data_IF_837192291045
#
_entry.id   IF_837192291045
#
_cell.length_a   1.000
_cell.length_b   1.000
_cell.length_c   1.000
_cell.angle_alpha   90.00
_cell.angle_beta   90.00
_cell.angle_gamma   90.00
#
_symmetry.space_group_name_H-M   'P 1'
#
loop_
_entity.id
_entity.type
_entity.pdbx_description
1 polymer ?
#
# COMPACT_ATOMS: atom_id res chain seq x y z
N UNK A 1 6.40 -9.76 3.58
CA UNK A 1 6.34 -8.84 2.08
C UNK A 1 6.97 -9.53 1.24
N UNK A 2 8.03 -10.10 0.67
CA UNK A 2 8.79 -11.19 -0.12
C UNK A 2 7.82 -11.64 -0.98
N UNK A 3 7.46 -12.10 -0.53
CA UNK A 3 6.38 -13.36 -0.72
C UNK A 3 4.89 -13.08 -0.90
N UNK A 4 4.47 -11.71 -0.62
CA UNK A 4 3.07 -11.15 -0.92
C UNK A 4 2.10 -12.14 0.13
N UNK A 5 2.81 -12.32 1.11
CA UNK A 5 1.46 -13.09 2.24
C UNK A 5 1.22 -12.24 3.35
N UNK A 6 2.04 -10.93 3.11
CA UNK A 6 1.60 -9.88 4.53
C UNK A 6 0.11 -9.66 4.75
N UNK A 7 -0.21 -9.78 6.16
CA UNK A 7 -1.72 -9.09 5.95
C UNK A 7 -1.81 -8.36 6.73
N UNK A 8 -1.33 -7.40 7.16
CA UNK A 8 -1.12 -6.15 7.69
C UNK A 8 0.38 -5.35 7.32
N UNK A 9 0.27 -5.04 5.81
CA UNK A 9 1.65 -4.16 5.25
C UNK A 9 1.82 -2.85 5.84
N UNK A 10 1.01 -2.30 6.32
CA UNK A 10 1.02 -0.95 6.90
C UNK A 10 1.72 -1.49 8.79
N UNK A 11 2.26 -2.50 8.71
CA UNK A 11 3.04 -2.73 10.36
C UNK A 11 4.51 -2.69 9.68
N UNK A 12 4.50 -2.78 8.57
CA UNK A 12 6.15 -3.12 7.56
C UNK A 12 6.63 -2.12 6.65
N UNK A 13 5.43 -1.93 6.02
CA UNK A 13 5.69 -0.62 4.87
C UNK A 13 4.56 0.51 5.34
N UNK A 14 5.36 1.85 4.79
CA UNK A 14 5.06 3.04 5.22
C UNK A 14 5.80 4.00 6.15
N UNK A 15 5.23 4.72 6.76
CA UNK A 15 5.68 6.19 7.73
C UNK A 15 5.32 5.16 9.10
N UNK A 16 6.24 5.06 9.67
CA UNK A 16 6.05 4.70 11.66
C UNK A 16 7.38 5.32 12.54
N UNK A 17 6.35 5.84 13.26
CA UNK A 17 6.92 6.90 14.17
C UNK A 17 7.51 5.67 15.36
N UNK A 18 9.23 6.33 15.35
CA UNK A 18 9.81 5.42 16.05
C UNK A 18 10.08 6.61 17.22
N UNK A 19 11.38 6.01 18.59
CA UNK A 19 11.79 7.22 19.72
C UNK A 19 12.64 7.98 18.83
N UNK A 20 13.52 7.41 17.89
CA UNK A 20 14.97 8.13 17.06
C UNK A 20 14.02 8.72 16.08
N UNK A 21 13.03 8.97 15.87
CA UNK A 21 12.02 10.18 14.27
C UNK A 21 11.42 8.62 13.54
N UNK A 22 11.38 9.12 12.47
CA UNK A 22 9.97 8.71 11.40
C UNK A 22 10.79 7.74 10.77
N UNK A 23 10.84 6.40 10.93
CA UNK A 23 11.47 5.31 9.84
C UNK A 23 10.19 5.51 8.38
N UNK A 24 10.83 5.60 7.44
CA UNK A 24 10.15 4.98 6.23
C UNK A 24 10.83 3.72 5.83
N UNK A 25 9.49 2.93 5.15
CA UNK A 25 10.44 1.62 4.33
C UNK A 25 8.94 1.24 3.20
N UNK A 26 9.75 1.03 2.34
CA UNK A 26 9.49 0.59 1.25
C UNK A 26 9.88 -0.70 0.40
N UNK A 27 9.39 -1.88 -0.74
CA UNK A 27 9.44 -2.53 -1.56
C UNK A 27 9.28 -2.13 -2.58
N UNK A 28 10.96 -2.19 -3.53
CA UNK A 28 10.84 -1.77 -4.84
C UNK A 28 11.68 -3.16 -5.44
N UNK A 29 11.76 -4.28 -5.79
CA UNK A 29 12.12 -5.13 -5.53
C UNK A 29 13.09 -4.91 -7.30
N UNK A 30 12.75 -3.90 -8.34
CA UNK A 30 13.82 -3.62 -9.42
C UNK A 30 14.14 -2.29 -9.44
N UNK A 31 14.37 -1.74 -7.98
CA UNK A 31 14.97 -0.70 -8.16
C UNK A 31 16.47 -1.20 -7.54
N UNK A 32 17.48 0.10 -8.21
CA UNK A 32 18.50 -0.03 -7.96
C UNK A 32 18.89 0.95 -6.61
N UNK A 33 18.32 1.73 -6.83
CA UNK A 33 18.26 3.32 -5.69
C UNK A 33 17.08 3.56 -4.94
N UNK A 34 16.57 3.91 -3.95
CA UNK A 34 15.65 4.59 -3.70
C UNK A 34 16.08 5.44 -2.30
N UNK A 35 15.24 7.15 -2.50
CA UNK A 35 15.22 7.99 -1.97
C UNK A 35 13.98 8.54 -1.72
N UNK A 36 13.85 9.14 -0.29
CA UNK A 36 12.96 9.81 0.22
C UNK A 36 12.86 11.77 0.26
N UNK A 37 12.26 11.90 -0.71
CA UNK A 37 11.79 13.39 -0.65
C UNK A 37 10.87 14.07 0.09
N UNK A 38 11.28 14.91 0.77
CA UNK A 38 10.68 15.83 1.76
C UNK A 38 10.49 16.99 1.78
N UNK A 39 9.76 18.09 1.30
CA UNK A 39 9.80 19.55 0.84
C UNK A 39 11.11 19.43 0.37
N UNK A 40 11.95 20.17 0.83
CA UNK A 40 12.91 20.72 -0.02
C UNK A 40 14.99 19.25 -0.03
N UNK A 41 14.39 18.59 1.06
CA UNK A 41 15.47 17.47 2.02
C UNK A 41 15.16 16.32 1.10
N UNK A 42 16.52 15.41 0.52
CA UNK A 42 16.19 14.01 0.14
C UNK A 42 17.11 13.00 0.62
N UNK A 43 16.32 12.20 1.39
CA UNK A 43 17.26 11.41 2.24
C UNK A 43 17.20 9.99 1.73
N UNK A 44 19.04 8.89 1.52
CA UNK A 44 19.27 8.32 1.13
C UNK A 44 18.48 7.23 1.90
N UNK A 45 17.81 6.00 1.02
CA UNK A 45 17.51 5.00 1.67
C UNK A 45 18.59 3.72 1.65
N UNK A 46 18.32 3.12 3.25
CA UNK A 46 19.08 2.12 2.80
C UNK A 46 18.74 0.69 2.14
N UNK A 47 19.40 -0.44 1.80
CA UNK A 47 18.67 -1.32 1.18
C UNK A 47 19.27 -2.59 1.75
N UNK A 48 17.90 -2.83 2.61
CA UNK A 48 18.10 -3.90 3.95
C UNK A 48 17.93 -5.39 3.46
N UNK A 49 17.32 -5.28 2.20
CA UNK A 49 17.20 -6.87 1.50
C UNK A 49 17.60 -6.77 0.00
N UNK A 50 17.92 -7.62 -0.53
CA UNK A 50 18.51 -7.88 -1.68
C UNK A 50 17.46 -7.93 -2.59
N UNK A 51 15.98 -8.32 -1.89
CA UNK A 51 14.35 -8.46 -3.29
C UNK A 51 14.17 -7.09 -3.30
N UNK A 52 14.44 -6.19 -2.97
CA UNK A 52 14.39 -4.73 -2.61
C UNK A 52 13.40 -4.23 -1.45
N UNK A 53 13.75 -4.72 -0.50
CA UNK A 53 13.31 -3.56 0.77
C UNK A 53 14.03 -2.46 1.30
N UNK A 54 13.68 -1.42 0.83
CA UNK A 54 14.38 0.29 1.49
C UNK A 54 13.42 0.77 2.61
N UNK A 55 14.51 1.14 3.50
CA UNK A 55 14.30 2.00 4.68
C UNK A 55 15.02 2.97 4.85
N UNK A 56 14.59 4.23 5.64
CA UNK A 56 14.87 5.41 6.11
C UNK A 56 14.79 6.07 7.45
N UNK A 57 15.43 6.29 8.03
CA UNK A 57 14.92 6.78 9.60
C UNK A 57 15.37 8.70 9.13
N UNK A 58 14.18 9.13 9.22
CA UNK A 58 14.36 10.43 9.22
C UNK A 58 14.05 11.43 10.15
N UNK A 59 14.82 12.22 10.86
CA UNK A 59 15.43 12.89 11.93
C UNK A 59 14.28 13.76 12.46
N UNK A 60 13.03 13.50 12.49
CA UNK A 60 11.79 14.06 12.57
C UNK A 60 10.81 13.88 13.53
N UNK A 61 9.76 14.39 14.01
CA UNK A 61 9.22 13.95 15.26
C UNK A 61 7.41 13.63 14.80
N UNK A 62 6.97 14.02 13.71
CA UNK A 62 5.57 13.52 12.92
C UNK A 62 5.74 13.34 11.66
N UNK A 63 5.39 12.43 11.11
CA UNK A 63 5.11 11.77 9.43
C UNK A 63 5.23 12.80 8.58
N UNK A 64 6.03 13.40 7.81
CA UNK A 64 6.26 14.65 6.87
C UNK A 64 5.25 14.12 5.93
N UNK A 65 4.92 14.82 4.50
CA UNK A 65 4.90 14.58 3.27
C UNK A 65 6.03 14.47 2.69
N UNK A 66 5.86 13.25 2.28
CA UNK A 66 7.06 12.78 1.43
C UNK A 66 6.74 11.99 0.23
N UNK A 67 7.59 11.61 -1.03
CA UNK A 67 7.66 10.61 -2.03
C UNK A 67 8.91 9.93 -2.07
N UNK A 68 8.84 8.93 -2.87
CA UNK A 68 9.99 8.14 -3.42
C UNK A 68 10.26 8.72 -4.85
N UNK A 69 11.61 9.12 -4.91
CA UNK A 69 12.51 8.71 -5.77
C UNK A 69 13.37 7.96 -6.31
N UNK A 70 12.77 6.71 -7.26
CA UNK A 70 12.83 5.45 -7.33
C UNK A 70 14.14 5.42 -8.82
N UNK A 71 15.45 4.72 -8.58
CA UNK A 71 16.40 4.35 -10.30
C UNK A 71 15.60 3.37 -10.21
N UNK A 72 15.45 3.44 -11.52
CA UNK A 72 15.84 1.68 -12.34
C UNK A 72 16.37 2.16 -13.61
N UNK A 73 18.16 1.41 -13.34
CA UNK A 73 18.92 1.79 -14.55
C UNK A 73 19.00 3.20 -15.04
N UNK A 74 18.74 3.89 -16.23
CA UNK A 74 18.77 5.22 -16.53
C UNK A 74 17.72 5.80 -16.07
N UNK A 75 16.49 5.43 -15.53
CA UNK A 75 15.26 6.12 -15.39
C UNK A 75 15.03 6.21 -14.28
N UNK A 76 14.42 7.39 -13.66
CA UNK A 76 14.06 7.59 -12.32
C UNK A 76 12.47 8.14 -12.30
N UNK A 77 11.79 7.87 -11.08
CA UNK A 77 10.44 7.51 -11.02
C UNK A 77 10.04 8.48 -9.77
N UNK A 78 9.36 9.07 -9.40
CA UNK A 78 9.05 9.50 -8.64
C UNK A 78 7.32 9.09 -8.11
N UNK A 79 7.09 8.47 -6.82
CA UNK A 79 5.72 8.22 -6.43
C UNK A 79 5.74 8.46 -5.38
N UNK A 80 4.00 8.67 -4.80
CA UNK A 80 3.43 8.47 -3.48
C UNK A 80 3.89 6.93 -3.11
N UNK A 81 3.80 7.03 -1.91
CA UNK A 81 3.40 5.97 -1.04
C UNK A 81 2.35 5.82 -0.38
N UNK A 82 1.86 4.34 -0.76
CA UNK A 82 0.09 4.29 -0.61
C UNK A 82 0.07 3.67 0.82
N UNK A 83 0.83 3.34 1.35
CA UNK A 83 1.17 3.33 2.68
C UNK A 83 0.72 4.65 3.83
N UNK A 84 1.31 5.53 3.16
CA UNK A 84 0.93 6.74 3.80
C UNK A 84 -0.29 7.26 4.27
N UNK A 85 -1.39 6.80 3.12
CA UNK A 85 -2.44 7.22 3.39
C UNK A 85 -3.27 6.09 3.93
N UNK A 86 -4.55 7.37 4.82
CA UNK A 86 -5.06 6.64 5.63
C UNK A 86 -5.95 5.95 5.32
N UNK A 87 -6.53 4.42 5.72
CA UNK A 87 -8.06 3.77 5.20
C UNK A 87 -8.74 4.69 5.39
N UNK A 88 -9.92 3.93 4.70
CA UNK A 88 -11.50 4.71 3.72
C UNK A 88 -12.53 4.54 4.45
N UNK A 89 -12.43 3.04 4.75
CA UNK A 89 -13.46 2.37 5.11
C UNK A 89 -13.12 2.78 7.05
N UNK A 90 -14.00 3.14 7.43
CA UNK A 90 -13.77 3.54 8.92
C UNK A 90 -14.39 2.41 9.47
N UNK A 91 -14.16 1.94 11.35
CA UNK A 91 -14.77 1.35 11.85
C UNK A 91 -16.06 0.89 12.09
N UNK A 92 -16.81 2.04 11.76
CA UNK A 92 -18.01 2.38 11.97
C UNK A 92 -18.93 1.34 10.48
N UNK A 93 -18.40 1.67 9.53
CA UNK A 93 -18.65 1.69 8.36
C UNK A 93 -18.41 -0.26 8.41
N UNK A 94 -17.50 -0.63 9.01
CA UNK A 94 -16.85 -2.19 8.84
C UNK A 94 -17.62 -2.73 9.79
N UNK A 95 -18.03 -2.31 11.21
CA UNK A 95 -18.85 -3.12 11.91
C UNK A 95 -20.66 -2.98 11.38
N UNK A 96 -20.90 -2.23 10.50
CA UNK A 96 -22.08 -2.04 9.91
C UNK A 96 -22.33 -3.06 8.69
N UNK A 97 -20.91 -3.42 8.10
CA UNK A 97 -21.00 -4.43 7.00
C UNK A 97 -21.12 -5.49 7.65
N UNK A 98 -20.25 -6.21 9.10
CA UNK A 98 -20.13 -7.61 9.10
C UNK A 98 -21.66 -7.77 10.08
N UNK A 99 -22.43 -6.53 10.38
CA UNK A 99 -24.06 -6.43 10.93
C UNK A 99 -25.06 -6.75 9.58
N UNK A 100 -24.62 -6.83 8.51
CA UNK A 100 -25.44 -6.74 7.41
C UNK A 100 -26.03 -5.61 7.14
N UNK A 101 -25.98 -4.55 7.69
CA UNK A 101 -26.59 -3.12 7.55
C UNK A 101 -26.40 -2.24 6.92
N UNK A 102 -24.82 -2.57 6.17
CA UNK A 102 -23.93 -1.22 5.25
C UNK A 102 -24.94 -1.53 3.96
N UNK A 103 -25.99 -0.78 3.54
CA UNK A 103 -26.40 -1.00 2.42
C UNK A 103 -25.52 -0.03 0.88
N UNK A 104 -24.81 1.03 1.80
CA UNK A 104 -24.04 1.68 0.33
C UNK A 104 -22.56 1.37 0.62
N UNK A 105 -22.73 -0.60 1.00
CA UNK A 105 -21.14 -0.48 1.02
C UNK A 105 -20.50 -0.64 -0.43
N UNK A 106 -21.48 -0.69 -1.95
CA UNK A 106 -21.14 -0.33 -3.33
C UNK A 106 -20.16 0.49 -3.65
N UNK A 107 -20.32 1.83 -2.65
CA UNK A 107 -19.68 3.28 -2.51
C UNK A 107 -18.28 2.92 -2.41
N UNK A 108 -17.92 2.09 -1.62
CA UNK A 108 -16.83 2.11 -0.85
C UNK A 108 -15.80 0.61 -1.87
N UNK A 109 -16.68 -0.93 -2.03
CA UNK A 109 -16.31 -2.11 -3.00
C UNK A 109 -16.34 -1.13 -4.44
N UNK A 110 -14.74 -2.21 -5.06
CA UNK A 110 -14.47 -1.93 -5.97
C UNK A 110 -13.38 -1.00 -6.77
N UNK A 111 -13.45 -0.48 -7.41
CA UNK A 111 -12.39 0.76 -7.84
C UNK A 111 -12.60 1.91 -8.16
N UNK A 112 -12.79 3.00 -7.16
CA UNK A 112 -13.04 4.56 -6.84
C UNK A 112 -12.50 5.54 -6.76
N UNK A 113 -12.08 5.84 -7.97
CA UNK A 113 -11.09 6.97 -8.26
C UNK A 113 -11.63 8.03 -7.05
N UNK A 114 -10.56 8.78 -6.44
CA UNK A 114 -10.57 10.44 -5.45
C UNK A 114 -9.87 10.79 -5.44
N UNK A 115 -9.49 11.84 -4.19
CA UNK A 115 -8.09 12.68 -3.67
C UNK A 115 -8.49 12.45 -2.48
N UNK A 116 -7.53 11.83 -1.93
CA UNK A 116 -6.88 12.05 -0.70
C UNK A 116 -5.68 13.16 -0.05
N UNK A 117 -6.23 14.04 0.39
CA UNK A 117 -5.05 15.18 0.85
C UNK A 117 -4.01 15.97 -0.28
N UNK A 118 -5.32 16.41 -1.16
CA UNK A 118 -4.88 16.83 -2.37
C UNK A 118 -3.93 15.74 -3.48
N UNK A 119 -4.02 14.87 -3.41
CA UNK A 119 -3.23 13.33 -3.89
C UNK A 119 -4.77 12.62 -4.70
N UNK A 120 -4.84 13.04 -6.34
CA UNK A 120 -5.43 12.04 -6.85
C UNK A 120 -4.91 10.69 -6.93
N UNK A 121 -5.96 9.47 -6.71
CA UNK A 121 -5.98 8.70 -7.03
C UNK A 121 -7.43 7.45 -6.71
N UNK A 122 -6.76 5.99 -6.71
CA UNK A 122 -8.11 4.95 -6.35
C UNK A 122 -7.75 4.22 -5.67
N UNK A 123 -9.08 4.31 -4.80
CA UNK A 123 -9.54 3.27 -3.93
C UNK A 123 -9.74 2.27 -4.29
N UNK A 124 -8.97 1.03 -4.01
CA UNK A 124 -9.26 -0.55 -4.39
C UNK A 124 -9.96 -1.07 -3.12
N UNK A 125 -10.68 -1.55 -2.98
CA UNK A 125 -11.49 -2.17 -1.62
C UNK A 125 -12.45 -3.92 -2.43
N UNK A 126 -12.12 -5.01 -1.82
CA UNK A 126 -12.60 -5.83 -2.06
C UNK A 126 -13.28 -6.83 -0.76
N UNK A 127 -14.24 -7.70 -0.52
CA UNK A 127 -14.73 -8.22 0.46
C UNK A 127 -13.94 -9.77 -0.03
N UNK A 128 -13.00 -10.51 0.26
CA UNK A 128 -12.35 -11.37 0.41
C UNK A 128 -12.13 -12.54 2.04
N UNK A 129 -13.20 -12.76 2.48
CA UNK A 129 -12.80 -13.00 3.75
C UNK A 129 -11.95 -14.16 4.16
N UNK A 130 -12.03 -15.21 3.09
CA UNK A 130 -11.30 -16.85 3.24
C UNK A 130 -9.75 -15.65 2.26
N UNK A 131 -9.45 -14.79 2.01
CA UNK A 131 -8.05 -14.73 1.57
C UNK A 131 -7.09 -14.31 2.65
N UNK A 132 -6.14 -15.02 2.98
CA UNK A 132 -4.63 -14.49 3.66
C UNK A 132 -4.11 -13.00 2.90
N UNK A 133 -4.03 -12.70 1.55
CA UNK A 133 -3.70 -11.84 1.30
C UNK A 133 -4.56 -11.11 0.18
N UNK A 134 -4.17 -9.95 -0.60
CA UNK A 134 -4.99 -9.36 -1.50
C UNK A 134 -3.89 -8.24 -2.54
N UNK A 135 -3.61 -8.40 -3.21
CA UNK A 135 -2.46 -7.97 -3.76
C UNK A 135 -2.80 -7.33 -5.32
N UNK A 136 -2.47 -6.13 -5.41
CA UNK A 136 -2.96 -5.15 -6.72
C UNK A 136 -1.65 -5.63 -7.35
N UNK A 137 -2.19 -5.95 -9.15
CA UNK A 137 -1.16 -6.20 -10.16
C UNK A 137 -1.50 -4.66 -11.26
N UNK A 138 -0.76 -3.84 -11.76
CA UNK A 138 -2.06 -2.97 -13.16
C UNK A 138 -0.48 -2.31 -13.68
N UNK A 139 -1.04 -1.41 -14.63
CA UNK A 139 0.30 -0.65 -15.31
C UNK A 139 0.82 0.48 -14.45
N UNK A 140 0.18 1.16 -13.26
CA UNK A 140 1.41 1.90 -12.38
C UNK A 140 2.29 0.87 -11.90
N UNK A 141 2.38 -0.18 -11.11
CA UNK A 141 3.35 -1.10 -10.63
C UNK A 141 4.47 -2.04 -11.73
N UNK A 142 3.91 -1.60 -12.69
CA UNK A 142 4.49 -3.06 -14.38
C UNK A 142 3.90 -4.61 -13.72
N UNK A 143 2.97 -4.32 -13.12
CA UNK A 143 2.97 -5.77 -13.04
C UNK A 143 2.83 -6.34 -11.94
N UNK A 144 3.73 -5.87 -11.28
CA UNK A 144 4.23 -6.73 -10.08
C UNK A 144 3.29 -6.34 -8.58
N UNK A 145 2.43 -7.42 -8.53
CA UNK A 145 1.22 -7.23 -7.50
C UNK A 145 1.87 -7.41 -5.77
N UNK A 146 3.30 -8.17 -5.97
CA UNK A 146 4.04 -8.27 -4.14
C UNK A 146 4.40 -6.90 -3.92
N UNK A 147 4.88 -5.72 -4.77
CA UNK A 147 4.86 -4.63 -4.63
C UNK A 147 3.68 -3.75 -3.83
N UNK A 148 2.19 -4.12 -4.27
CA UNK A 148 1.17 -3.61 -3.42
C UNK A 148 0.01 -4.55 -3.20
N UNK A 149 0.19 -4.65 -1.87
CA UNK A 149 -0.55 -5.80 -0.94
C UNK A 149 -1.42 -4.84 -0.19
N UNK A 150 -2.63 -5.08 -0.51
CA UNK A 150 -3.83 -4.52 0.23
C UNK A 150 -4.02 -4.89 1.95
N UNK A 151 -4.02 -3.35 2.52
CA UNK A 151 -4.35 -3.82 3.67
C UNK A 151 -5.96 -4.68 4.40
N UNK A 152 -6.05 -5.54 5.34
CA UNK A 152 -7.26 -6.33 5.63
C UNK A 152 -7.81 -5.87 6.66
N UNK A 153 -8.77 -5.48 6.87
CA UNK A 153 -9.89 -4.65 7.73
C UNK A 153 -10.09 -6.14 8.85
N UNK A 154 -10.02 -5.66 9.81
CA UNK A 154 -10.10 -6.46 11.16
C UNK A 154 -10.70 -7.71 11.25
N UNK A 155 -12.28 -6.81 11.12
CA UNK A 155 -13.39 -7.67 11.17
C UNK A 155 -13.89 -8.37 10.21
N UNK A 156 -13.91 -7.93 9.02
CA UNK A 156 -14.77 -7.91 7.99
C UNK A 156 -14.77 -8.80 6.82
N UNK A 157 -13.17 -8.98 6.90
CA UNK A 157 -12.17 -9.20 5.47
C UNK A 157 -12.23 -8.93 4.52
N UNK A 158 -12.49 -7.55 4.11
CA UNK A 158 -12.52 -6.41 3.56
C UNK A 158 -11.11 -5.95 3.44
N UNK A 159 -10.17 -5.82 1.95
CA UNK A 159 -8.96 -5.42 2.37
C UNK A 159 -9.39 -3.89 0.64
N UNK A 160 -8.74 -3.17 1.90
CA UNK A 160 -8.22 -2.26 1.16
C UNK A 160 -7.16 -1.31 0.47
N UNK A 161 -6.61 -0.73 -0.25
CA UNK A 161 -5.70 0.12 -0.68
C UNK A 161 -5.83 1.33 -1.20
N UNK A 162 -5.29 2.28 -0.87
CA UNK A 162 -5.71 3.84 -2.01
C UNK A 162 -4.55 3.69 -2.44
N UNK A 163 -4.26 3.63 -3.90
CA UNK A 163 -3.21 3.89 -4.86
C UNK A 163 -3.17 5.34 -5.55
N UNK A 164 -2.40 6.17 -5.28
CA UNK A 164 -1.58 7.26 -5.73
C UNK A 164 -1.57 7.41 -7.03
N UNK A 165 -2.36 7.82 -8.02
CA UNK A 165 -1.83 8.39 -9.36
C UNK A 165 -2.05 7.71 -9.93
N UNK A 166 -3.11 6.36 -9.79
CA UNK A 166 -3.86 6.09 -10.50
C UNK A 166 -5.10 5.98 -10.81
N UNK A 167 -5.31 6.58 -11.70
CA UNK A 167 -6.71 7.30 -12.77
C UNK A 167 -7.93 6.49 -13.17
N UNK A 168 -8.89 6.11 -13.85
CA UNK A 168 -9.88 6.02 -14.43
C UNK A 168 -9.05 5.54 -15.78
N UNK A 169 -9.41 3.88 -15.54
CA UNK A 169 -9.09 3.59 -17.50
C UNK A 169 -7.76 2.69 -17.44
N UNK A 170 -6.95 2.97 -16.10
CA UNK A 170 -5.79 2.08 -15.73
C UNK A 170 -6.24 0.64 -15.24
N UNK A 171 -5.76 -0.45 -16.53
CA UNK A 171 -5.47 -1.91 -16.20
C UNK A 171 -5.25 -2.22 -14.83
N UNK A 172 -5.77 -2.88 -14.10
CA UNK A 172 -5.69 -3.95 -12.97
C UNK A 172 -5.86 -5.56 -13.19
N UNK A 173 -5.55 -5.77 -11.83
CA UNK A 173 -6.21 -7.21 -11.49
C UNK A 173 -5.62 -7.15 -9.90
N UNK A 174 -6.83 -8.10 -9.17
CA UNK A 174 -6.23 -8.60 -7.90
C UNK A 174 -5.70 -9.90 -8.17
N UNK A 175 -4.48 -9.84 -7.11
CA UNK A 175 -4.67 -11.62 -7.18
C UNK A 175 -4.67 -12.00 -5.39
N UNK A 176 -5.10 -13.19 -5.26
CA UNK A 176 -5.79 -13.52 -4.01
C UNK A 176 -4.92 -14.66 -3.49
N UNK A 177 -4.43 -14.52 -2.37
CA UNK A 177 -3.50 -15.73 -2.15
C UNK A 177 -4.32 -16.70 -0.63
N UNK A 178 -4.79 -17.54 -1.01
CA UNK A 178 -5.35 -18.63 0.35
C UNK A 178 -4.47 -19.60 0.38
N UNK A 179 -4.86 -19.98 1.98
CA UNK A 179 -4.27 -21.20 2.33
C UNK A 179 -4.92 -22.25 2.14
N UNK A 180 -4.11 -23.12 1.43
CA UNK A 180 -4.31 -24.38 0.55
C UNK A 180 -4.31 -24.82 2.11
N UNK A 181 -5.73 -25.39 2.10
CA UNK A 181 -5.60 -26.70 3.10
C UNK A 181 -5.42 -27.88 2.76
N UNK A 182 -3.74 -28.93 3.08
CA UNK A 182 -3.59 -30.02 3.04
C UNK A 182 -4.72 -30.93 2.37
N UNK A 183 -4.72 -31.55 1.42
CA UNK A 183 -5.63 -32.62 0.72
C UNK A 183 -5.38 -33.47 1.67
N UNK A 184 -5.97 -34.11 2.17
CA UNK A 184 -5.94 -35.47 3.35
C UNK A 184 -6.37 -36.40 2.02
#
# INVERSE_FOLDING_TARGET
IVYGEETAPRDVMGPRITQDGVLIQGFFPDAEEVNVISGKKTYVCEKEDEAGYFAVLLPVRKVPEYRFLIKMGETEKECYDPYAFPCQITEEEEKAFCAGVYYEAYKKLGAHPMEIKGVKGTLFAVWAPNAVSVNIAGDFNGWIGRATIMHRMPMSGIFELFVPGVEAGTHYKLSLIHISEPTR
#
